data_IF_520378548790
#
_entry.id   IF_520378548790
#
_cell.length_a   1.000
_cell.length_b   1.000
_cell.length_c   1.000
_cell.angle_alpha   90.00
_cell.angle_beta   90.00
_cell.angle_gamma   90.00
#
_symmetry.space_group_name_H-M   'P 1'
#
loop_
_entity.id
_entity.type
_entity.pdbx_description
1 polymer ?
#
# COMPACT_ATOMS: atom_id res chain seq x y z
N UNK A 1 1.34 17.88 -6.85
CA UNK A 1 -0.31 18.23 -6.73
C UNK A 1 0.04 19.63 -5.60
N UNK A 2 -0.47 20.31 -5.37
CA UNK A 2 -0.36 21.28 -4.48
C UNK A 2 -1.20 20.69 -3.09
N UNK A 3 -1.12 21.14 -1.98
CA UNK A 3 -1.96 20.67 -1.13
C UNK A 3 -3.31 21.23 -1.35
N UNK A 4 -4.00 22.16 -1.08
CA UNK A 4 -4.94 22.67 -1.36
C UNK A 4 -6.13 21.55 -2.48
N UNK A 5 -5.51 21.48 -3.56
CA UNK A 5 -5.84 20.51 -4.73
C UNK A 5 -5.87 18.85 -3.78
N UNK A 6 -4.66 18.70 -3.46
CA UNK A 6 -4.99 17.34 -2.50
C UNK A 6 -6.03 17.12 -1.56
N UNK A 7 -6.26 18.12 -0.50
CA UNK A 7 -7.08 18.45 0.15
C UNK A 7 -8.70 17.88 -0.34
N UNK A 8 -8.81 18.66 -1.71
CA UNK A 8 -10.19 18.74 -2.28
C UNK A 8 -10.71 17.31 -2.92
N UNK A 9 -9.26 16.46 -3.24
CA UNK A 9 -9.27 15.23 -4.01
C UNK A 9 -9.49 13.87 -3.29
N UNK A 10 -8.75 14.14 -1.80
CA UNK A 10 -8.67 13.26 -0.52
C UNK A 10 -9.77 13.16 0.22
N UNK A 11 -10.22 12.13 0.83
CA UNK A 11 -10.92 11.94 1.97
C UNK A 11 -9.61 13.13 3.28
N UNK A 12 -10.70 13.12 3.81
CA UNK A 12 -9.75 13.74 4.88
C UNK A 12 -8.66 12.64 5.55
N UNK A 13 -8.87 11.69 6.09
CA UNK A 13 -8.07 10.09 6.55
C UNK A 13 -7.55 10.35 5.61
N UNK A 14 -7.57 10.07 4.35
CA UNK A 14 -6.59 9.68 2.72
C UNK A 14 -5.62 11.34 2.80
N UNK A 15 -5.99 12.01 3.14
CA UNK A 15 -4.97 13.56 3.47
C UNK A 15 -4.09 13.51 4.57
N UNK A 16 -5.00 13.11 5.84
CA UNK A 16 -3.99 13.35 7.09
C UNK A 16 -2.79 11.83 6.93
N UNK A 17 -3.00 10.50 6.58
CA UNK A 17 -2.41 9.23 6.44
C UNK A 17 -0.81 9.97 5.40
N UNK A 18 -1.47 10.23 4.02
CA UNK A 18 -0.39 10.26 2.92
C UNK A 18 0.52 12.05 2.93
N UNK A 19 -0.43 12.57 3.55
CA UNK A 19 0.66 13.84 3.74
C UNK A 19 0.72 14.61 5.35
N UNK A 20 0.58 14.00 6.11
CA UNK A 20 0.79 14.77 7.89
C UNK A 20 1.44 13.16 8.17
N UNK A 21 1.12 12.30 7.24
CA UNK A 21 2.54 10.94 8.58
C UNK A 21 1.26 10.21 9.40
N UNK A 22 -0.09 10.27 9.01
CA UNK A 22 -1.20 9.89 10.04
C UNK A 22 -1.19 8.48 9.80
N UNK A 23 -2.01 7.92 11.29
CA UNK A 23 -1.93 6.54 11.16
C UNK A 23 -3.60 5.93 11.13
N UNK A 24 -4.13 5.11 10.42
CA UNK A 24 -5.13 5.09 10.79
C UNK A 24 -5.91 3.74 11.73
N UNK A 25 -7.01 4.30 11.87
CA UNK A 25 -7.05 2.61 12.99
C UNK A 25 -7.07 1.59 12.58
N UNK A 26 -6.11 0.47 13.63
CA UNK A 26 -6.07 -1.00 13.29
C UNK A 26 -7.32 -1.62 13.27
N UNK A 27 -7.50 -2.64 12.46
CA UNK A 27 -8.84 -3.51 12.38
C UNK A 27 -9.85 -2.97 11.80
N UNK A 28 -9.93 -1.72 11.35
CA UNK A 28 -10.80 -0.84 11.75
C UNK A 28 -10.82 0.01 10.03
N UNK A 29 -10.19 -0.94 9.03
CA UNK A 29 -9.92 -0.34 8.17
C UNK A 29 -10.39 -0.64 6.85
N UNK A 30 -10.57 -0.24 5.47
CA UNK A 30 -11.04 -0.88 4.05
C UNK A 30 -10.56 -2.19 3.69
N UNK A 31 -9.10 -2.36 4.06
CA UNK A 31 -8.19 -3.28 2.90
C UNK A 31 -7.99 -4.40 3.96
N UNK A 32 -7.76 -4.44 5.35
CA UNK A 32 -7.54 -4.93 6.30
C UNK A 32 -7.79 -6.38 6.21
N UNK A 33 -9.42 -6.53 6.25
CA UNK A 33 -9.88 -8.19 5.97
C UNK A 33 -10.15 -8.06 4.33
N UNK A 34 -9.60 -7.71 3.87
CA UNK A 34 -9.86 -7.78 1.80
C UNK A 34 -8.79 -8.36 1.22
N UNK A 35 -9.20 -9.22 0.67
CA UNK A 35 -8.67 -10.19 -0.30
C UNK A 35 -9.09 -10.94 -1.93
N UNK A 36 -9.51 -9.78 -2.19
CA UNK A 36 -9.86 -9.69 -3.40
C UNK A 36 -8.99 -9.64 -4.34
N UNK A 37 -8.89 -10.31 -5.37
CA UNK A 37 -7.94 -9.66 -6.81
C UNK A 37 -7.83 -9.08 -7.45
N UNK A 38 -6.43 -8.19 -7.33
CA UNK A 38 -6.61 -6.59 -8.06
C UNK A 38 -5.43 -6.18 -7.68
N UNK A 39 -5.33 -4.97 -8.09
CA UNK A 39 -4.27 -3.79 -8.11
C UNK A 39 -4.38 -2.91 -6.44
N UNK A 40 -3.16 -2.71 -6.08
CA UNK A 40 -3.49 -1.78 -4.93
C UNK A 40 -2.73 -0.08 -5.18
N UNK A 41 -3.09 1.04 -5.86
CA UNK A 41 -2.37 2.19 -6.18
C UNK A 41 -2.31 3.39 -4.95
N UNK A 42 -1.28 3.86 -5.49
CA UNK A 42 -1.38 5.26 -4.48
C UNK A 42 -2.18 6.01 -4.62
N UNK A 43 -3.37 6.15 -3.44
CA UNK A 43 -4.06 7.02 -3.59
C UNK A 43 -4.58 8.32 -4.55
N UNK A 44 -2.90 8.53 -3.93
CA UNK A 44 -2.56 10.07 -4.59
C UNK A 44 -2.62 10.44 -6.00
N UNK A 45 -1.50 9.45 -6.57
CA UNK A 45 -1.11 9.58 -7.73
C UNK A 45 -1.58 8.63 -8.67
N UNK A 46 -2.08 7.49 -8.26
CA UNK A 46 -2.63 6.26 -9.08
C UNK A 46 -1.53 5.40 -9.39
N UNK A 47 0.15 5.37 -8.90
CA UNK A 47 0.81 4.71 -9.47
C UNK A 47 0.80 3.37 -8.96
N UNK A 48 1.00 1.93 -9.55
CA UNK A 48 0.47 0.76 -8.74
C UNK A 48 2.20 0.76 -7.84
N UNK A 49 1.30 0.06 -6.73
CA UNK A 49 2.62 0.05 -5.39
C UNK A 49 2.25 -1.60 -5.13
N UNK A 50 1.45 -2.27 -5.07
CA UNK A 50 1.32 -4.02 -4.64
C UNK A 50 0.05 -4.06 -5.28
N UNK A 51 0.40 -6.00 -5.60
CA UNK A 51 -0.71 -6.54 -5.73
C UNK A 51 -1.31 -7.60 -4.74
N UNK A 52 -2.56 -7.88 -5.05
CA UNK A 52 -3.11 -8.79 -3.81
C UNK A 52 -2.48 -10.28 -4.00
N UNK A 53 -1.42 -10.64 -4.86
CA UNK A 53 -0.36 -12.05 -4.56
C UNK A 53 0.28 -11.95 -3.55
N UNK A 54 1.01 -10.45 -3.35
CA UNK A 54 2.00 -10.96 -1.74
C UNK A 54 1.00 -9.90 -0.79
N UNK A 55 -0.28 -10.41 -0.45
CA UNK A 55 -0.81 -9.40 0.62
C UNK A 55 -1.35 -10.73 1.33
N UNK A 56 -1.39 -10.69 2.30
CA UNK A 56 -1.39 -11.88 3.53
C UNK A 56 -1.89 -11.45 5.04
N UNK A 57 -2.32 -11.82 5.72
CA UNK A 57 -3.06 -12.52 6.97
C UNK A 57 -1.68 -11.79 7.97
N UNK A 58 -1.42 -11.36 8.01
CA UNK A 58 -0.67 -10.89 9.67
C UNK A 58 -0.95 -10.69 10.73
N UNK A 59 -1.92 -10.03 11.00
CA UNK A 59 -2.75 -10.19 12.08
C UNK A 59 -2.37 -8.52 12.81
N UNK A 60 -1.80 -7.66 12.15
CA UNK A 60 -1.20 -6.23 12.47
C UNK A 60 -2.07 -5.53 12.49
N UNK A 61 -3.57 -5.77 12.03
CA UNK A 61 -4.81 -4.71 11.86
C UNK A 61 -4.65 -3.79 10.58
N UNK A 62 -3.73 -4.11 9.40
CA UNK A 62 -3.60 -2.87 8.55
C UNK A 62 -3.29 -3.79 7.25
N UNK A 63 -3.31 -3.53 6.55
CA UNK A 63 -3.17 -4.94 4.87
C UNK A 63 -1.59 -4.82 4.88
N UNK A 64 -1.30 -6.25 5.11
CA UNK A 64 0.33 -6.31 5.14
C UNK A 64 0.53 -7.09 3.49
N UNK A 65 1.76 -6.91 2.85
CA UNK A 65 2.41 -7.29 2.26
C UNK A 65 3.32 -8.13 1.76
N UNK A 66 3.72 -8.82 1.39
CA UNK A 66 5.10 -9.47 1.55
C UNK A 66 6.43 -8.64 0.69
N UNK A 67 5.84 -7.71 -0.62
CA UNK A 67 6.68 -7.07 -1.50
C UNK A 67 6.36 -6.28 -2.13
N UNK A 68 6.55 -4.82 -2.59
CA UNK A 68 5.94 -3.96 -3.45
C UNK A 68 6.02 -4.75 -4.87
N UNK A 69 5.17 -4.06 -5.86
CA UNK A 69 5.38 -4.69 -7.10
C UNK A 69 6.22 -4.54 -7.80
N UNK A 70 7.14 -3.83 -7.65
CA UNK A 70 8.78 -4.03 -8.07
C UNK A 70 9.41 -2.56 -7.07
N UNK A 71 11.21 -2.99 -7.37
CA UNK A 71 11.91 -2.15 -6.71
C UNK A 71 11.65 -0.79 -7.04
N UNK A 72 11.82 0.23 -6.77
CA UNK A 72 11.79 1.04 -6.32
C UNK A 72 10.68 2.19 -6.46
N UNK A 73 9.28 1.56 -7.10
CA UNK A 73 8.00 2.34 -6.39
C UNK A 73 7.40 2.77 -5.12
N UNK A 74 8.47 1.90 -4.07
CA UNK A 74 8.64 2.63 -2.65
C UNK A 74 9.88 2.85 -2.08
N UNK A 75 9.75 3.83 -1.25
CA UNK A 75 11.34 4.06 -1.01
C UNK A 75 11.07 4.36 0.23
N UNK A 76 11.98 4.05 1.50
CA UNK A 76 12.48 3.60 3.04
C UNK A 76 13.13 5.05 3.65
N UNK A 77 12.35 5.28 4.96
CA UNK A 77 12.84 6.41 5.56
C UNK A 77 12.70 6.12 7.00
N UNK A 78 14.24 6.49 7.90
CA UNK A 78 14.15 6.05 9.47
C UNK A 78 13.03 6.77 9.79
N UNK A 79 12.40 6.23 11.13
CA UNK A 79 11.12 6.74 11.50
C UNK A 79 12.00 6.56 13.32
N UNK A 80 12.07 7.73 13.58
CA UNK A 80 12.56 7.57 15.18
C UNK A 80 11.14 8.31 16.18
N UNK A 81 9.99 8.37 15.34
CA UNK A 81 8.91 8.86 16.25
C UNK A 81 8.24 7.73 17.33
N UNK A 82 8.05 8.24 18.36
CA UNK A 82 7.73 7.36 19.61
C UNK A 82 8.46 6.77 20.04
N UNK A 83 9.85 7.32 20.54
CA UNK A 83 11.18 6.67 21.50
C UNK A 83 11.29 4.93 19.96
N UNK A 84 10.98 4.88 19.25
CA UNK A 84 11.04 3.64 18.54
C UNK A 84 11.68 4.43 17.18
N UNK A 85 12.39 3.22 16.30
CA UNK A 85 12.82 3.00 15.69
C UNK A 85 12.24 2.11 14.47
N UNK A 86 11.94 2.64 13.43
CA UNK A 86 10.87 2.33 12.11
C UNK A 86 11.16 2.57 11.11
N UNK A 87 10.87 1.79 10.03
CA UNK A 87 11.31 1.98 9.01
C UNK A 87 10.13 2.26 8.20
N UNK A 88 9.72 3.54 7.93
CA UNK A 88 8.77 4.23 7.16
C UNK A 88 9.07 4.37 5.69
N UNK A 89 7.64 3.77 5.16
CA UNK A 89 7.82 2.99 3.87
C UNK A 89 6.66 4.52 3.25
N UNK A 90 7.25 4.79 2.12
CA UNK A 90 6.79 6.30 1.43
C UNK A 90 6.90 5.58 -0.24
N UNK A 91 5.64 6.72 -0.85
CA UNK A 91 5.42 5.93 -2.77
C UNK A 91 6.95 6.76 -3.27
N UNK A 92 7.21 6.37 -4.27
CA UNK A 92 8.82 7.05 -4.63
C UNK A 92 7.99 8.10 -5.49
N UNK A 93 7.25 8.15 -5.99
CA UNK A 93 6.53 9.52 -7.03
C UNK A 93 5.96 10.40 -6.43
N UNK A 94 4.95 10.24 -5.67
CA UNK A 94 4.07 11.06 -4.90
C UNK A 94 4.90 11.26 -3.69
N UNK A 95 5.52 10.58 -3.34
CA UNK A 95 6.16 10.86 -1.58
C UNK A 95 4.51 11.02 -0.81
N UNK A 96 4.03 10.07 -0.85
CA UNK A 96 3.18 9.56 0.18
C UNK A 96 3.42 8.89 1.79
N UNK A 97 3.15 8.85 2.58
CA UNK A 97 3.59 8.18 3.66
C UNK A 97 1.97 6.91 3.74
N UNK A 98 2.56 6.03 3.19
CA UNK A 98 2.05 4.50 3.47
C UNK A 98 1.91 3.97 4.11
N UNK A 99 3.23 3.71 5.40
CA UNK A 99 2.83 3.38 6.38
C UNK A 99 4.66 2.35 6.66
N UNK A 100 5.00 1.42 7.01
CA UNK A 100 6.23 1.24 7.89
C UNK A 100 6.44 -0.59 7.64
N UNK A 101 7.88 -0.94 7.42
CA UNK A 101 8.17 -2.20 7.24
C UNK A 101 8.88 -2.80 8.06
N UNK A 102 8.78 -4.11 8.55
CA UNK A 102 8.91 -4.75 9.51
C UNK A 102 9.72 -6.09 9.05
N UNK A 103 10.92 -6.27 9.66
CA UNK A 103 11.37 -8.08 9.50
C UNK A 103 11.19 -8.87 9.82
N UNK A 104 9.67 -9.07 10.56
CA UNK A 104 8.96 -10.03 10.92
C UNK A 104 7.88 -11.00 10.00
N UNK A 105 8.46 -10.84 8.61
CA UNK A 105 7.34 -11.02 7.58
C UNK A 105 7.93 -12.84 7.44
N UNK A 106 7.03 -13.47 6.84
CA UNK A 106 7.29 -14.87 6.19
C UNK A 106 8.54 -15.01 5.63
N UNK A 107 9.13 -15.57 5.91
CA UNK A 107 10.46 -15.98 5.80
C UNK A 107 10.95 -16.79 4.19
N UNK A 108 9.97 -17.37 3.65
CA UNK A 108 9.58 -18.17 2.16
C UNK A 108 9.92 -16.85 1.32
N UNK A 109 9.16 -15.90 1.66
CA UNK A 109 8.91 -14.93 0.75
C UNK A 109 9.39 -13.65 0.99
N UNK A 110 10.42 -13.74 1.55
CA UNK A 110 11.65 -12.84 1.70
C UNK A 110 12.22 -12.23 2.86
N UNK A 111 11.06 -12.91 4.02
CA UNK A 111 10.98 -11.99 5.38
C UNK A 111 10.52 -10.78 6.01
N UNK A 112 9.72 -9.88 5.04
CA UNK A 112 9.37 -8.45 5.35
C UNK A 112 7.59 -8.71 5.80
N UNK A 113 7.17 -7.45 6.05
CA UNK A 113 5.92 -7.28 6.07
C UNK A 113 5.74 -5.94 6.15
N UNK A 114 5.44 -5.34 4.81
CA UNK A 114 5.01 -4.32 4.56
C UNK A 114 3.70 -3.78 5.22
N UNK A 115 3.56 -2.89 6.01
CA UNK A 115 1.87 -2.90 6.86
C UNK A 115 1.60 -1.36 6.41
N UNK A 116 0.64 -1.10 5.78
CA UNK A 116 0.47 -0.67 5.02
C UNK A 116 -1.32 0.24 5.62
N UNK A 117 -1.25 1.95 5.24
CA UNK A 117 -2.59 2.23 5.69
C UNK A 117 -3.30 2.03 4.79
N UNK A 118 -4.65 1.88 4.85
CA UNK A 118 -5.61 1.46 4.18
C UNK A 118 -5.82 3.05 3.11
N UNK A 119 -6.32 3.92 3.80
CA UNK A 119 -6.37 5.04 3.44
C UNK A 119 -5.40 5.68 2.38
N UNK A 120 -4.12 5.24 2.47
CA UNK A 120 -3.00 5.51 1.36
C UNK A 120 -3.09 4.77 -0.15
N UNK A 121 -4.01 3.89 -0.04
CA UNK A 121 -4.30 2.69 -1.14
C UNK A 121 -5.70 3.44 -1.86
N UNK A 122 -5.72 2.50 -3.23
CA UNK A 122 -6.79 2.93 -4.16
C UNK A 122 -6.95 1.42 -4.49
N UNK A 123 -7.59 0.61 -4.23
CA UNK A 123 -8.16 -0.85 -4.86
C UNK A 123 -8.93 -0.98 -6.46
N UNK A 124 -8.10 -1.36 -7.21
CA UNK A 124 -8.04 -1.84 -8.88
C UNK A 124 -9.12 -2.71 -9.12
N UNK A 125 -10.08 -3.23 -8.62
CA UNK A 125 -10.60 -4.77 -9.32
C UNK A 125 -9.91 -5.51 -10.19
N UNK A 126 -9.67 -6.49 -10.67
CA UNK A 126 -8.64 -7.76 -12.18
C UNK A 126 -9.29 -7.05 -12.85
N UNK A 127 -10.70 -6.85 -12.78
CA UNK A 127 -11.74 -7.22 -13.93
C UNK A 127 -11.62 -5.43 -14.66
N UNK A 128 -11.25 -4.68 -14.11
CA UNK A 128 -11.17 -3.20 -13.68
C UNK A 128 -10.09 -3.08 -14.66
N UNK A 129 -8.85 -3.95 -14.62
CA UNK A 129 -7.37 -3.20 -14.63
C UNK A 129 -7.98 -2.00 -15.68
N UNK A 130 -7.99 -3.06 -17.49
CA UNK A 130 -7.95 -2.46 -18.68
C UNK A 130 -8.75 -0.85 -18.44
N UNK A 131 -10.06 -0.90 -18.00
CA UNK A 131 -10.81 -0.36 -18.42
C UNK A 131 -10.40 1.44 -17.87
N UNK A 132 -9.48 1.42 -16.09
CA UNK A 132 -8.51 2.06 -15.73
C UNK A 132 -7.10 2.61 -15.79
N UNK A 133 -7.01 1.87 -17.25
CA UNK A 133 -5.63 2.15 -17.37
C UNK A 133 -4.29 1.02 -17.40
N UNK A 134 -4.58 0.45 -16.34
CA UNK A 134 -3.91 -0.73 -15.69
C UNK A 134 -3.59 -2.10 -16.22
N UNK A 135 -4.05 -2.02 -17.54
CA UNK A 135 -4.15 -3.65 -18.29
C UNK A 135 -3.04 -3.99 -18.74
N UNK A 136 -1.57 -3.41 -18.56
CA UNK A 136 -0.45 -3.96 -18.23
C UNK A 136 0.27 -5.17 -17.31
N UNK A 137 -0.82 -5.06 -16.58
CA UNK A 137 -0.32 -5.80 -15.20
C UNK A 137 -1.57 -6.87 -14.98
N UNK A 138 -2.55 -6.93 -16.25
CA UNK A 138 -3.33 -8.42 -15.76
C UNK A 138 -2.13 -10.04 -15.84
N UNK A 139 -0.91 -9.51 -16.98
CA UNK A 139 -0.50 -10.81 -16.73
C UNK A 139 0.50 -11.12 -15.68
N UNK A 140 0.59 -10.34 -15.07
CA UNK A 140 1.33 -10.52 -13.33
C UNK A 140 0.16 -11.02 -12.60
N UNK A 141 -0.93 -10.81 -12.78
CA UNK A 141 -1.96 -11.19 -11.50
C UNK A 141 -2.41 -12.51 -12.11
N UNK A 142 -2.51 -12.89 -13.40
CA UNK A 142 -2.89 -14.18 -13.90
C UNK A 142 -1.75 -15.61 -13.29
N UNK A 143 -0.70 -14.79 -13.70
CA UNK A 143 0.51 -16.65 -13.46
C UNK A 143 0.15 -16.94 -12.10
N UNK A 144 -0.38 -16.26 -11.11
CA UNK A 144 -0.50 -16.60 -9.69
C UNK A 144 -1.85 -17.10 -9.06
N UNK A 145 -2.78 -17.10 -10.05
CA UNK A 145 -3.96 -17.15 -9.44
C UNK A 145 -3.82 -19.00 -9.71
N UNK A 146 -2.90 -19.38 -10.27
CA UNK A 146 -3.14 -20.92 -9.89
C UNK A 146 -2.67 -21.70 -9.46
N UNK A 147 -2.11 -21.24 -8.42
CA UNK A 147 -1.19 -21.35 -7.21
C UNK A 147 -2.05 -22.25 -5.95
#
# INVERSE_FOLDING_TARGET
MEKEELKKKLSPLAYRVTQENGTEAPFANEFDDFFEKGLYVDVVSGEPLFTSLDKYQSGCGWPAFTQPIEKGVVKEKRDKSLFMERTEVRSSNADSHLGHVFTDGPLDKGGLRYCINSAALRFVPFDQLEAEGYGEYINCLLYTSDA
#
